data_IF_516013693401
#
_entry.id   IF_516013693401
#
_cell.length_a   1.000
_cell.length_b   1.000
_cell.length_c   1.000
_cell.angle_alpha   90.00
_cell.angle_beta   90.00
_cell.angle_gamma   90.00
#
_symmetry.space_group_name_H-M   'P 1'
#
loop_
_entity.id
_entity.type
_entity.pdbx_description
1 polymer ?
#
# COMPACT_ATOMS: atom_id res chain seq x y z
N UNK A 1 32.49 77.73 -22.61
CA UNK A 1 33.13 76.88 -24.11
C UNK A 1 32.26 75.70 -24.60
N UNK A 2 30.99 75.97 -25.74
CA UNK A 2 30.61 74.61 -26.34
C UNK A 2 31.83 73.80 -27.14
N UNK A 3 31.99 72.46 -27.85
CA UNK A 3 31.15 72.08 -28.50
C UNK A 3 30.33 70.61 -27.84
N UNK A 4 28.87 70.25 -27.96
CA UNK A 4 28.10 70.13 -29.43
C UNK A 4 28.48 68.38 -29.85
N UNK A 5 26.98 67.71 -30.28
CA UNK A 5 26.84 66.67 -30.97
C UNK A 5 25.77 66.15 -30.71
N UNK A 6 24.52 65.74 -30.93
CA UNK A 6 23.68 66.31 -31.77
C UNK A 6 22.79 64.82 -31.75
N UNK A 7 21.45 64.95 -31.58
CA UNK A 7 20.46 64.26 -31.56
C UNK A 7 19.80 63.31 -33.03
N UNK A 8 19.67 62.22 -32.88
CA UNK A 8 19.37 61.33 -34.29
C UNK A 8 17.55 61.29 -33.46
N UNK A 9 16.94 61.98 -34.34
CA UNK A 9 15.26 61.79 -34.96
C UNK A 9 14.87 60.37 -35.27
N UNK A 10 13.72 60.18 -34.47
CA UNK A 10 12.41 59.97 -34.78
C UNK A 10 11.73 59.23 -35.89
N UNK A 11 10.74 58.22 -36.48
CA UNK A 11 9.93 58.32 -37.09
C UNK A 11 8.87 56.89 -36.78
N UNK A 12 7.79 57.83 -36.04
CA UNK A 12 6.10 57.11 -36.10
C UNK A 12 5.96 57.32 -37.95
N UNK A 13 5.44 56.61 -38.35
CA UNK A 13 4.25 56.52 -39.76
C UNK A 13 2.79 55.97 -39.46
N UNK A 14 2.05 56.54 -39.24
CA UNK A 14 0.65 56.02 -39.44
C UNK A 14 -0.19 56.20 -40.72
N UNK A 15 0.16 55.04 -41.93
CA UNK A 15 -1.30 55.04 -42.74
C UNK A 15 -1.99 53.65 -42.53
N UNK A 16 -3.17 53.36 -42.93
CA UNK A 16 -4.37 54.19 -43.68
C UNK A 16 -4.99 52.77 -44.44
N UNK A 17 -6.20 52.97 -44.65
CA UNK A 17 -6.86 51.41 -44.81
C UNK A 17 -7.08 51.67 -45.90
N UNK A 18 -6.94 50.40 -46.57
CA UNK A 18 -7.80 49.83 -48.27
C UNK A 18 -8.15 48.47 -48.12
N UNK A 19 -9.69 48.12 -47.36
CA UNK A 19 -10.62 47.37 -48.14
C UNK A 19 -10.55 46.89 -49.48
N UNK A 20 -10.79 45.71 -49.73
CA UNK A 20 -11.53 44.88 -50.63
C UNK A 20 -11.78 43.59 -50.53
N UNK A 21 -13.61 43.16 -50.18
CA UNK A 21 -13.87 42.30 -50.31
C UNK A 21 -13.90 41.88 -51.42
N UNK A 22 -13.62 40.04 -50.65
CA UNK A 22 -13.59 39.23 -51.52
C UNK A 22 -14.55 38.02 -51.18
N UNK A 23 -15.77 37.72 -51.67
CA UNK A 23 -16.57 36.79 -50.83
C UNK A 23 -16.58 35.94 -51.84
N UNK A 24 -15.69 34.80 -51.38
CA UNK A 24 -16.37 33.83 -51.64
C UNK A 24 -16.68 32.56 -51.01
N UNK A 25 -18.12 32.17 -51.34
CA UNK A 25 -18.51 31.08 -50.77
C UNK A 25 -18.25 29.70 -50.93
N UNK A 26 -17.29 29.87 -49.39
CA UNK A 26 -17.13 28.47 -49.59
C UNK A 26 -17.73 28.16 -47.74
N UNK A 27 -18.83 26.99 -47.60
CA UNK A 27 -19.67 26.76 -46.75
C UNK A 27 -18.60 25.77 -45.81
N UNK A 28 -17.58 26.40 -44.92
CA UNK A 28 -16.40 25.66 -43.86
C UNK A 28 -17.68 25.40 -42.71
N UNK A 29 -18.15 24.10 -43.04
CA UNK A 29 -18.56 23.62 -41.85
C UNK A 29 -16.98 23.49 -41.40
N UNK A 30 -16.75 24.08 -40.24
CA UNK A 30 -15.95 23.49 -38.67
C UNK A 30 -15.86 22.43 -39.04
N UNK A 31 -15.13 21.54 -39.11
CA UNK A 31 -14.90 20.03 -38.67
C UNK A 31 -14.18 20.20 -37.05
N UNK A 32 -16.16 19.60 -36.73
CA UNK A 32 -15.71 19.07 -34.96
C UNK A 32 -14.94 18.66 -35.42
N UNK A 33 -13.36 18.91 -34.89
CA UNK A 33 -12.59 17.95 -34.46
C UNK A 33 -13.10 16.96 -32.88
N UNK A 34 -14.10 16.12 -33.27
CA UNK A 34 -14.23 14.99 -32.16
C UNK A 34 -13.39 14.22 -31.40
N UNK A 35 -12.76 14.96 -30.74
CA UNK A 35 -11.25 14.22 -30.02
C UNK A 35 -12.53 13.49 -29.16
N UNK A 36 -12.49 12.39 -29.41
CA UNK A 36 -13.26 11.41 -28.21
C UNK A 36 -12.72 11.67 -26.98
N UNK A 37 -13.35 12.28 -25.73
CA UNK A 37 -12.83 12.16 -24.26
C UNK A 37 -11.53 11.18 -24.09
N UNK A 38 -10.51 11.43 -23.60
CA UNK A 38 -9.44 10.07 -23.25
C UNK A 38 -9.78 9.99 -21.37
N UNK A 39 -10.23 8.51 -21.36
CA UNK A 39 -10.15 8.35 -19.68
C UNK A 39 -8.86 8.03 -19.43
N UNK A 40 -8.34 9.16 -17.99
CA UNK A 40 -6.97 8.73 -17.86
C UNK A 40 -7.43 7.96 -16.38
N UNK A 41 -6.83 6.64 -16.20
CA UNK A 41 -6.97 5.66 -14.99
C UNK A 41 -6.24 5.61 -13.68
N UNK A 42 -6.32 5.28 -12.58
CA UNK A 42 -6.46 5.20 -11.56
C UNK A 42 -6.23 4.18 -10.90
N UNK A 43 -5.13 3.74 -9.95
CA UNK A 43 -5.01 2.70 -9.16
C UNK A 43 -4.44 3.19 -7.74
N UNK A 44 -4.54 1.68 -7.21
CA UNK A 44 -4.23 1.49 -5.67
C UNK A 44 -2.92 0.59 -5.23
N UNK A 45 -3.02 0.55 -4.28
CA UNK A 45 -1.56 -0.39 -3.99
C UNK A 45 -2.60 -2.43 -4.31
N UNK A 46 -3.52 -2.29 -4.47
CA UNK A 46 -4.02 -3.71 -5.27
C UNK A 46 -3.55 -4.16 -6.78
N UNK A 47 -3.79 -2.71 -7.14
CA UNK A 47 -3.48 -3.27 -9.07
C UNK A 47 -2.05 -2.06 -9.53
N UNK A 48 -1.73 -1.48 -8.36
CA UNK A 48 -0.28 -1.21 -8.84
C UNK A 48 1.10 -1.74 -8.76
N UNK A 49 1.52 -2.78 -8.91
CA UNK A 49 2.77 -3.69 -9.76
C UNK A 49 2.80 -4.13 -11.02
N UNK A 50 3.65 -4.39 -10.92
CA UNK A 50 4.32 -5.66 -12.05
C UNK A 50 3.28 -6.80 -12.54
N UNK A 51 3.53 -7.10 -11.82
CA UNK A 51 2.26 -8.31 -11.92
C UNK A 51 0.88 -8.45 -12.50
N UNK A 52 0.37 -6.81 -11.79
CA UNK A 52 -1.03 -6.69 -12.50
C UNK A 52 -0.84 -6.09 -14.14
N UNK A 53 0.29 -5.90 -14.60
CA UNK A 53 0.43 -5.80 -15.70
C UNK A 53 0.94 -6.85 -16.69
N UNK A 54 1.64 -8.01 -15.59
CA UNK A 54 1.53 -9.39 -16.77
C UNK A 54 0.79 -10.27 -16.52
N UNK A 55 -0.97 -9.74 -15.68
CA UNK A 55 -2.19 -10.18 -15.16
C UNK A 55 -3.13 -9.76 -16.59
N UNK A 56 -2.36 -8.85 -17.27
CA UNK A 56 -3.43 -8.18 -17.96
C UNK A 56 -3.00 -8.84 -20.07
N UNK A 57 -1.66 -9.64 -19.89
CA UNK A 57 -1.49 -10.19 -20.79
C UNK A 57 -1.59 -9.75 -22.35
N UNK A 58 -1.90 -9.95 -23.43
CA UNK A 58 -2.11 -9.52 -24.80
C UNK A 58 -2.74 -8.10 -24.73
N UNK A 59 -3.33 -7.73 -23.80
CA UNK A 59 -4.15 -6.28 -23.04
C UNK A 59 -3.42 -5.30 -21.87
N UNK A 60 -1.98 -6.01 -22.15
CA UNK A 60 -1.01 -4.43 -21.22
C UNK A 60 -0.86 -3.46 -21.21
N UNK A 61 -1.33 -3.45 -22.65
CA UNK A 61 -0.91 -2.00 -23.62
C UNK A 61 -2.13 -1.20 -22.95
N UNK A 62 -3.47 -1.32 -22.17
CA UNK A 62 -4.77 -0.91 -22.24
C UNK A 62 -4.22 0.08 -20.47
N UNK A 63 -3.30 -0.57 -19.79
CA UNK A 63 -2.33 0.37 -18.27
C UNK A 63 -1.63 1.23 -18.82
N UNK A 64 -1.11 1.74 -20.23
CA UNK A 64 -0.01 2.36 -20.46
C UNK A 64 -0.65 3.66 -20.01
N UNK A 65 0.60 4.20 -18.98
CA UNK A 65 -0.10 6.13 -18.82
C UNK A 65 -0.81 5.80 -17.30
N UNK A 66 -1.07 4.41 -17.22
CA UNK A 66 -1.98 4.32 -15.46
C UNK A 66 -1.15 4.94 -14.47
N UNK A 67 -2.11 5.70 -13.32
CA UNK A 67 -1.45 6.38 -12.39
C UNK A 67 -1.59 5.56 -11.15
N UNK A 68 -0.79 5.86 -9.99
CA UNK A 68 -1.22 5.25 -8.52
C UNK A 68 -0.79 5.59 -7.65
N UNK A 69 -1.14 5.25 -6.32
CA UNK A 69 -0.16 4.79 -5.30
C UNK A 69 0.31 4.00 -4.38
N UNK A 70 0.59 3.08 -3.61
CA UNK A 70 1.27 2.26 -2.74
C UNK A 70 1.63 2.61 -1.79
N UNK A 71 1.63 2.17 -0.33
CA UNK A 71 2.57 2.43 0.98
C UNK A 71 3.86 1.55 0.31
N UNK A 72 4.81 2.79 0.05
CA UNK A 72 5.92 2.76 -0.02
C UNK A 72 7.50 3.26 -0.10
N UNK A 73 8.92 2.72 0.69
CA UNK A 73 9.47 3.96 0.90
C UNK A 73 10.53 3.31 0.25
N UNK A 74 11.47 4.36 -0.51
CA UNK A 74 12.63 3.96 -1.61
C UNK A 74 13.39 2.67 -0.81
N UNK A 75 13.62 1.57 -1.31
CA UNK A 75 13.74 0.40 -0.43
C UNK A 75 15.13 0.20 -1.61
N UNK A 76 16.59 0.19 -0.57
CA UNK A 76 18.03 -0.18 -0.92
C UNK A 76 18.05 -1.40 -1.60
N UNK A 77 18.85 -0.68 -2.40
CA UNK A 77 19.36 -2.18 -3.77
C UNK A 77 19.46 -3.24 -2.86
N UNK A 78 20.68 -3.03 -1.48
CA UNK A 78 21.07 -4.08 -0.73
C UNK A 78 20.07 -5.11 -0.69
N UNK A 79 18.82 -4.49 0.21
CA UNK A 79 17.57 -5.44 0.61
C UNK A 79 17.14 -5.78 -0.40
N UNK A 80 17.15 -5.36 -1.46
CA UNK A 80 16.24 -5.88 -2.74
C UNK A 80 16.84 -7.33 -3.44
N UNK A 81 18.05 -7.00 -2.97
CA UNK A 81 19.18 -8.57 -3.57
C UNK A 81 19.25 -9.19 -2.20
N UNK A 82 18.91 -9.17 -1.20
CA UNK A 82 18.61 -9.81 -0.07
C UNK A 82 17.67 -10.51 -0.11
N UNK A 83 16.30 -9.66 -0.91
CA UNK A 83 14.93 -10.74 -0.94
C UNK A 83 14.79 -11.51 -2.07
N UNK A 84 15.63 -10.62 -3.31
CA UNK A 84 15.93 -11.83 -4.14
C UNK A 84 16.93 -13.25 -4.44
N UNK A 85 17.85 -13.21 -2.70
CA UNK A 85 18.27 -14.45 -2.93
C UNK A 85 17.33 -15.26 -1.95
N UNK A 86 16.29 -14.95 -1.46
CA UNK A 86 15.29 -15.72 -1.00
C UNK A 86 14.35 -16.35 -2.21
N UNK A 87 13.78 -15.50 -3.16
CA UNK A 87 13.23 -15.76 -4.28
C UNK A 87 13.83 -14.82 -5.58
N UNK A 88 14.80 -15.57 -6.08
CA UNK A 88 15.40 -14.97 -7.51
C UNK A 88 14.34 -14.31 -9.07
N UNK A 89 12.85 -14.95 -8.89
CA UNK A 89 12.32 -14.69 -9.83
C UNK A 89 11.65 -12.84 -8.77
N UNK A 90 11.80 -12.90 -8.08
CA UNK A 90 10.71 -11.80 -7.63
C UNK A 90 11.39 -9.79 -8.52
N UNK A 91 10.50 -9.81 -8.80
CA UNK A 91 10.30 -8.48 -9.70
C UNK A 91 9.01 -7.16 -9.20
N UNK A 92 8.53 -7.68 -8.20
CA UNK A 92 7.67 -6.92 -7.35
C UNK A 92 8.42 -6.74 -6.03
N UNK A 93 8.02 -6.00 -5.36
CA UNK A 93 7.97 -5.57 -3.77
C UNK A 93 7.31 -5.16 -2.92
N UNK A 94 6.51 -4.77 -3.21
CA UNK A 94 4.81 -4.35 -2.41
C UNK A 94 5.14 -5.36 -0.97
N UNK A 95 4.59 -4.40 0.09
CA UNK A 95 5.09 -4.44 1.14
C UNK A 95 5.78 -6.07 1.95
N UNK A 96 6.92 -6.00 1.06
CA UNK A 96 7.97 -7.04 1.27
C UNK A 96 8.86 -6.60 3.15
N UNK A 97 9.41 -5.06 3.02
CA UNK A 97 9.61 -4.61 3.97
C UNK A 97 9.03 -4.56 5.34
N UNK A 98 7.42 -4.41 4.94
CA UNK A 98 6.62 -4.24 6.16
C UNK A 98 6.74 -5.50 6.73
N UNK A 99 6.37 -6.49 5.77
CA UNK A 99 6.44 -8.06 6.37
C UNK A 99 7.87 -8.44 7.01
N UNK A 100 8.87 -7.84 6.56
CA UNK A 100 10.17 -8.27 7.22
C UNK A 100 10.01 -7.17 8.84
N UNK A 101 9.94 -6.16 8.90
CA UNK A 101 9.66 -5.44 10.08
C UNK A 101 8.68 -5.91 10.86
N UNK A 102 7.52 -6.60 10.34
CA UNK A 102 6.56 -7.29 11.26
C UNK A 102 6.75 -8.34 11.88
N UNK A 103 7.91 -9.60 11.21
CA UNK A 103 8.29 -10.40 11.87
C UNK A 103 9.75 -10.29 13.34
N UNK A 104 10.69 -9.40 12.38
CA UNK A 104 11.51 -8.67 13.14
C UNK A 104 11.04 -7.90 14.65
N UNK A 105 9.77 -7.25 14.68
CA UNK A 105 9.43 -6.41 15.31
C UNK A 105 8.47 -7.73 16.88
N UNK A 106 8.02 -8.93 16.00
CA UNK A 106 8.33 -10.13 16.40
C UNK A 106 8.57 -10.43 17.61
N UNK A 107 9.73 -10.78 16.83
CA UNK A 107 10.94 -11.26 17.42
C UNK A 107 11.71 -10.31 18.56
N UNK A 108 12.00 -9.13 18.20
CA UNK A 108 12.59 -8.07 19.27
C UNK A 108 11.32 -8.49 20.10
N UNK A 109 10.38 -8.13 20.29
CA UNK A 109 9.03 -7.40 21.27
C UNK A 109 9.27 -9.36 22.28
N UNK A 110 9.19 -10.53 21.99
CA UNK A 110 9.25 -11.35 22.42
C UNK A 110 10.98 -11.96 23.14
N UNK A 111 11.84 -11.34 22.69
CA UNK A 111 12.91 -10.78 23.35
C UNK A 111 13.59 -9.64 24.43
N UNK A 112 12.40 -8.95 24.50
CA UNK A 112 12.06 -7.70 25.67
C UNK A 112 11.49 -8.68 26.46
N UNK A 113 10.63 -8.82 26.61
CA UNK A 113 9.15 -9.50 27.13
C UNK A 113 10.23 -10.72 27.75
N UNK A 114 10.82 -11.33 27.36
CA UNK A 114 11.84 -12.55 28.29
C UNK A 114 11.14 -13.78 28.26
N UNK A 115 10.05 -13.96 26.95
CA UNK A 115 8.61 -14.67 27.05
C UNK A 115 8.52 -15.27 25.88
N UNK A 116 7.72 -16.42 24.99
CA UNK A 116 6.86 -16.46 23.89
C UNK A 116 5.05 -16.27 24.21
N UNK A 117 4.95 -15.62 25.62
CA UNK A 117 3.47 -15.90 25.71
C UNK A 117 3.19 -14.29 25.18
N UNK A 118 1.65 -14.63 24.14
CA UNK A 118 1.55 -13.28 23.16
C UNK A 118 0.94 -12.16 24.11
N UNK A 119 0.20 -12.10 24.83
CA UNK A 119 0.12 -10.93 25.66
C UNK A 119 1.11 -9.86 26.61
N UNK A 120 2.11 -11.02 26.48
CA UNK A 120 3.36 -10.15 27.17
C UNK A 120 4.40 -9.46 25.90
N UNK A 121 4.69 -10.37 24.42
CA UNK A 121 4.86 -10.00 22.99
C UNK A 121 4.32 -8.40 23.17
N UNK A 122 2.96 -8.81 22.77
CA UNK A 122 1.61 -7.41 22.75
C UNK A 122 2.09 -6.07 23.08
N UNK A 123 2.26 -6.10 24.06
CA UNK A 123 2.82 -5.33 25.00
C UNK A 123 4.13 -4.30 24.88
N UNK A 124 5.15 -5.44 24.43
CA UNK A 124 6.79 -4.71 23.67
C UNK A 124 6.26 -4.28 22.40
N UNK A 125 5.27 -4.24 21.52
CA UNK A 125 5.02 -4.00 19.83
C UNK A 125 5.50 -2.84 20.33
N UNK A 126 4.32 -1.87 20.47
CA UNK A 126 5.01 -0.58 20.24
C UNK A 126 6.70 -0.11 20.90
N UNK A 127 6.92 -0.48 22.34
CA UNK A 127 7.96 0.48 22.54
C UNK A 127 9.23 -0.39 21.65
N UNK A 128 9.26 -1.35 21.06
CA UNK A 128 10.59 -1.89 20.22
C UNK A 128 10.73 -0.90 19.42
N UNK A 129 9.60 0.11 18.82
CA UNK A 129 10.14 1.12 17.99
C UNK A 129 9.74 2.64 18.56
N UNK A 130 9.88 2.74 19.92
CA UNK A 130 9.90 4.03 20.55
C UNK A 130 10.68 3.93 21.98
N UNK A 131 11.56 5.07 22.01
CA UNK A 131 11.75 6.21 23.14
C UNK A 131 13.27 4.57 23.57
N UNK A 132 13.50 4.13 23.07
CA UNK A 132 14.92 3.30 23.34
C UNK A 132 16.20 3.83 22.70
N UNK A 133 17.43 2.85 22.61
CA UNK A 133 18.12 2.66 21.90
C UNK A 133 18.49 2.52 20.57
N UNK A 134 18.87 3.68 19.80
CA UNK A 134 18.17 3.25 18.08
C UNK A 134 19.05 2.22 17.79
N UNK A 135 18.50 1.11 16.96
CA UNK A 135 19.35 0.32 16.21
C UNK A 135 18.18 -0.36 15.05
N UNK A 136 19.02 -1.18 13.88
CA UNK A 136 18.11 -0.85 12.20
C UNK A 136 18.68 -2.20 12.23
N UNK A 137 19.87 -2.90 12.04
CA UNK A 137 19.87 -4.20 11.47
C UNK A 137 19.59 -5.56 12.72
N UNK A 138 19.06 -6.59 12.07
CA UNK A 138 18.35 -7.66 13.23
C UNK A 138 19.66 -8.09 14.11
N UNK A 139 20.75 -8.33 13.81
CA UNK A 139 21.90 -8.70 14.88
C UNK A 139 22.29 -8.03 16.09
N UNK A 140 22.20 -6.77 15.75
CA UNK A 140 22.94 -5.48 16.79
C UNK A 140 21.53 -5.34 17.61
N UNK A 141 20.05 -5.34 16.55
CA UNK A 141 19.13 -4.63 17.92
C UNK A 141 18.52 -6.18 18.39
N UNK A 142 18.81 -7.75 18.35
CA UNK A 142 18.63 -8.70 19.42
C UNK A 142 20.10 -8.23 20.62
N UNK A 143 21.04 -7.68 19.67
CA UNK A 143 22.43 -7.69 20.93
C UNK A 143 22.32 -6.82 21.90
N UNK A 144 20.91 -5.99 21.74
CA UNK A 144 20.75 -5.03 22.71
C UNK A 144 19.85 -5.39 23.47
N UNK A 145 18.27 -5.80 22.83
CA UNK A 145 17.28 -6.50 23.44
C UNK A 145 17.72 -7.95 24.09
N UNK A 146 18.83 -8.61 24.19
CA UNK A 146 19.27 -9.66 25.14
C UNK A 146 19.87 -9.08 26.38
N UNK A 147 20.59 -7.73 26.00
CA UNK A 147 20.91 -7.31 26.82
C UNK A 147 19.90 -6.81 27.94
N UNK A 148 18.68 -6.39 27.29
CA UNK A 148 17.76 -5.97 28.66
C UNK A 148 17.77 -4.61 28.91
N UNK A 149 17.72 -4.19 26.92
CA UNK A 149 17.94 -2.66 26.98
C UNK A 149 16.81 -2.34 25.97
N UNK A 150 15.93 -1.27 26.16
CA UNK A 150 15.14 -0.66 25.88
C UNK A 150 15.95 -0.21 24.27
N UNK A 151 14.92 -0.32 23.08
CA UNK A 151 15.23 -0.19 21.64
C UNK A 151 14.75 0.48 21.06
N UNK A 152 14.89 1.69 19.91
CA UNK A 152 14.13 2.22 18.96
C UNK A 152 14.59 1.48 17.88
N UNK A 153 13.88 0.39 17.35
CA UNK A 153 14.16 -0.41 15.84
C UNK A 153 13.72 0.42 14.90
N UNK A 154 14.26 1.18 13.78
CA UNK A 154 14.17 1.61 12.56
C UNK A 154 14.47 0.66 11.66
N UNK A 155 13.67 0.17 10.88
CA UNK A 155 13.82 -1.01 9.99
C UNK A 155 13.54 -0.30 8.56
N UNK A 156 13.18 -1.39 7.20
CA UNK A 156 13.13 -0.92 6.18
C UNK A 156 11.93 -0.40 5.68
N UNK A 157 10.39 -0.72 6.56
CA UNK A 157 9.53 0.39 6.00
C UNK A 157 9.63 1.26 7.51
N UNK A 158 9.93 0.88 8.38
CA UNK A 158 9.96 1.98 9.40
C UNK A 158 11.10 2.87 10.07
N UNK A 159 11.53 4.21 8.82
CA UNK A 159 12.56 4.93 8.68
C UNK A 159 12.40 6.20 9.76
N UNK A 160 11.24 7.02 10.00
CA UNK A 160 10.96 8.12 10.45
C UNK A 160 10.43 8.47 11.77
N UNK A 161 9.73 7.48 11.96
CA UNK A 161 8.82 7.80 13.44
C UNK A 161 8.24 6.14 13.68
N UNK A 162 8.15 5.33 15.05
CA UNK A 162 7.48 4.56 15.25
C UNK A 162 6.50 4.58 15.32
N UNK A 163 5.96 3.51 16.26
CA UNK A 163 4.29 2.86 16.22
C UNK A 163 3.25 3.88 16.85
N UNK A 164 2.28 4.79 16.32
CA UNK A 164 1.24 4.77 17.62
C UNK A 164 0.92 4.12 18.66
N UNK A 165 0.25 4.66 19.30
CA UNK A 165 -0.50 4.28 20.52
C UNK A 165 -1.43 2.92 19.74
N UNK A 166 -2.03 3.26 18.58
CA UNK A 166 -2.83 2.10 18.31
C UNK A 166 -2.01 0.78 17.56
N UNK A 167 -1.06 0.89 17.12
CA UNK A 167 0.17 -0.49 17.12
C UNK A 167 0.30 0.01 15.43
N UNK A 168 0.61 0.99 14.87
CA UNK A 168 0.71 1.01 13.50
C UNK A 168 1.75 2.38 13.12
N UNK A 169 2.21 2.57 12.53
CA UNK A 169 2.59 2.99 12.24
C UNK A 169 2.88 4.71 12.14
N UNK A 170 3.27 6.02 13.19
CA UNK A 170 3.11 7.27 12.91
C UNK A 170 3.06 8.26 11.79
N UNK A 171 4.37 7.59 11.00
CA UNK A 171 4.71 8.27 9.82
C UNK A 171 3.93 7.15 8.30
N UNK A 172 4.09 7.38 7.23
CA UNK A 172 4.34 6.70 5.98
C UNK A 172 5.20 7.36 4.56
N UNK A 173 5.36 6.21 3.79
CA UNK A 173 6.22 7.23 2.68
C UNK A 173 5.40 6.25 1.59
N UNK A 174 4.61 6.91 0.66
CA UNK A 174 3.79 6.65 -0.68
C UNK A 174 4.77 6.97 -1.66
N UNK A 175 4.46 5.64 -2.49
CA UNK A 175 5.13 5.87 -3.86
C UNK A 175 3.86 6.33 -4.88
N UNK A 176 4.42 7.39 -5.89
CA UNK A 176 3.58 7.50 -7.09
C UNK A 176 3.72 6.94 -7.69
N UNK A 177 3.26 6.32 -8.87
CA UNK A 177 3.89 5.12 -9.72
C UNK A 177 3.15 5.50 -11.08
N UNK A 178 3.44 5.11 -12.07
CA UNK A 178 3.38 5.63 -13.14
C UNK A 178 3.39 4.26 -14.34
N UNK A 179 2.41 3.27 -14.96
CA UNK A 179 3.12 2.53 -15.69
C UNK A 179 3.31 3.08 -17.37
N UNK A 180 4.55 2.45 -17.92
CA UNK A 180 4.85 2.74 -18.93
C UNK A 180 4.23 1.83 -19.95
N UNK A 181 5.55 1.28 -20.58
CA UNK A 181 5.14 0.68 -21.28
C UNK A 181 4.80 -1.13 -21.12
N UNK A 182 4.16 -1.35 -20.68
CA UNK A 182 3.38 -2.37 -19.61
C UNK A 182 3.88 -3.15 -18.77
N UNK A 183 4.79 -1.76 -17.90
CA UNK A 183 5.55 -2.08 -16.80
C UNK A 183 5.36 -0.55 -16.11
N UNK A 184 5.80 -0.53 -14.28
CA UNK A 184 5.93 0.29 -13.75
C UNK A 184 6.93 1.52 -13.97
N UNK A 185 7.36 2.41 -14.59
CA UNK A 185 8.20 3.31 -14.79
C UNK A 185 8.84 3.69 -13.61
N UNK A 186 10.24 3.28 -13.10
CA UNK A 186 10.68 3.60 -12.23
C UNK A 186 11.42 4.62 -12.14
N UNK A 187 11.74 5.34 -13.38
CA UNK A 187 12.07 6.79 -13.41
C UNK A 187 11.07 7.56 -12.99
N UNK A 188 10.04 7.68 -13.25
CA UNK A 188 8.94 8.43 -12.92
C UNK A 188 8.46 7.72 -11.27
N UNK A 189 8.68 7.07 -10.79
CA UNK A 189 8.22 6.57 -9.77
C UNK A 189 8.64 8.80 -8.50
N UNK A 190 7.70 8.92 -7.99
CA UNK A 190 8.19 9.82 -6.93
C UNK A 190 7.09 9.28 -5.45
N UNK A 191 8.39 9.82 -4.24
CA UNK A 191 7.79 9.61 -3.06
C UNK A 191 7.05 10.77 -2.26
N UNK A 192 6.36 10.08 -1.51
CA UNK A 192 5.68 11.36 -0.68
C UNK A 192 5.58 10.91 0.91
N UNK A 193 6.02 11.35 2.01
CA UNK A 193 5.81 11.34 3.02
C UNK A 193 4.31 11.62 3.41
N UNK A 194 3.93 10.80 4.50
CA UNK A 194 2.62 11.54 5.11
C UNK A 194 2.81 11.16 6.56
N UNK A 195 1.79 11.47 7.45
CA UNK A 195 2.07 11.17 8.86
C UNK A 195 2.56 12.37 9.64
N UNK A 196 3.22 12.02 10.98
CA UNK A 196 3.51 13.34 12.17
C UNK A 196 4.13 12.26 12.87
N UNK A 197 5.52 12.55 13.15
CA UNK A 197 6.39 11.88 14.01
C UNK A 197 5.74 12.48 15.51
N UNK A 198 4.90 13.20 16.10
CA UNK A 198 4.43 13.58 17.04
C UNK A 198 3.58 12.50 17.60
N UNK A 199 2.92 11.82 16.49
CA UNK A 199 1.82 10.85 16.54
C UNK A 199 2.70 9.60 17.59
N UNK A 200 3.93 9.34 17.07
CA UNK A 200 4.57 8.46 17.92
C UNK A 200 4.34 8.30 19.01
N UNK A 201 4.41 7.11 19.84
CA UNK A 201 3.90 6.87 21.19
C UNK A 201 5.08 7.06 22.25
N UNK A 202 4.57 7.97 22.59
CA UNK A 202 5.75 8.02 24.33
C UNK A 202 4.93 6.90 25.55
N UNK A 203 4.43 6.01 25.03
CA UNK A 203 4.54 5.39 26.18
C UNK A 203 5.42 4.42 26.73
N UNK A 204 5.70 3.98 28.05
CA UNK A 204 6.98 3.34 28.50
C UNK A 204 6.24 1.62 28.10
N UNK A 205 7.11 1.09 27.65
CA UNK A 205 7.14 -0.11 27.49
C UNK A 205 7.36 -0.83 28.78
N UNK A 206 6.60 -2.60 29.28
CA UNK A 206 6.94 -2.66 30.44
C UNK A 206 8.66 -2.90 30.29
N UNK A 207 8.89 -3.18 31.43
CA UNK A 207 10.74 -3.20 31.46
C UNK A 207 11.10 -4.25 31.01
N UNK A 208 12.17 -4.16 30.22
CA UNK A 208 12.87 -5.39 29.37
C UNK A 208 13.37 -6.52 30.35
N UNK A 209 13.44 -7.76 29.98
CA UNK A 209 14.26 -8.67 30.07
C UNK A 209 15.13 -9.27 29.71
N UNK A 210 16.79 -8.86 30.71
CA UNK A 210 17.75 -9.33 29.61
C UNK A 210 17.79 -10.69 29.87
N UNK A 211 17.98 -11.75 28.82
CA UNK A 211 18.37 -13.07 28.66
C UNK A 211 19.46 -13.55 29.21
N UNK A 212 19.34 -14.33 30.28
CA UNK A 212 19.79 -15.16 31.53
C UNK A 212 20.57 -16.31 30.82
N UNK A 213 22.09 -16.54 31.02
CA UNK A 213 22.86 -17.32 30.55
C UNK A 213 22.78 -18.87 30.58
N UNK A 214 21.66 -19.14 31.90
CA UNK A 214 21.87 -20.32 32.42
C UNK A 214 20.06 -20.68 33.41
N UNK A 215 19.48 -19.98 32.94
CA UNK A 215 18.03 -19.73 32.93
C UNK A 215 17.52 -20.81 32.14
N UNK A 216 16.64 -22.00 32.47
CA UNK A 216 15.71 -22.81 31.77
C UNK A 216 15.09 -22.33 30.43
N UNK A 217 15.37 -22.33 29.30
CA UNK A 217 14.81 -21.93 28.17
C UNK A 217 13.35 -21.89 28.34
N UNK A 218 12.93 -20.81 27.60
CA UNK A 218 11.47 -20.50 27.66
C UNK A 218 10.82 -22.38 27.59
N UNK A 219 9.45 -22.29 27.93
CA UNK A 219 8.61 -23.54 27.82
C UNK A 219 8.99 -24.03 25.99
N UNK A 220 8.39 -23.30 25.18
CA UNK A 220 9.00 -23.47 23.80
C UNK A 220 9.63 -22.56 22.91
N UNK A 221 9.88 -22.62 21.59
CA UNK A 221 10.69 -21.65 21.38
C UNK A 221 9.63 -20.72 20.26
N UNK A 222 10.05 -19.85 20.10
CA UNK A 222 8.79 -18.47 19.30
C UNK A 222 8.47 -18.87 17.80
N UNK A 223 7.19 -19.12 17.85
CA UNK A 223 6.44 -20.17 16.79
C UNK A 223 5.51 -18.68 16.09
N UNK A 224 6.15 -18.23 15.17
CA UNK A 224 5.58 -17.16 14.29
C UNK A 224 4.43 -17.95 12.83
N UNK A 225 3.05 -17.65 12.94
CA UNK A 225 2.60 -18.13 11.99
C UNK A 225 2.02 -17.14 10.81
N UNK A 226 2.21 -17.33 9.10
CA UNK A 226 2.12 -16.73 7.76
C UNK A 226 0.44 -17.00 7.87
N UNK A 227 -0.67 -14.99 7.72
CA UNK A 227 -1.50 -15.44 7.42
C UNK A 227 -1.42 -14.56 6.21
N UNK A 228 -1.15 -14.59 4.92
CA UNK A 228 -0.32 -13.96 3.85
C UNK A 228 -1.18 -14.56 2.75
N UNK A 229 -1.74 -14.08 1.59
CA UNK A 229 -2.74 -13.94 0.45
C UNK A 229 -1.64 -15.24 -0.57
N UNK A 230 -1.60 -16.26 -0.16
CA UNK A 230 -1.00 -17.44 -1.23
C UNK A 230 -1.87 -17.45 -2.30
N UNK A 231 -3.20 -17.40 -1.91
CA UNK A 231 -4.65 -17.45 -3.46
C UNK A 231 -5.26 -16.56 -3.17
N UNK A 232 -6.29 -16.74 -3.95
CA UNK A 232 -7.35 -15.27 -3.88
C UNK A 232 -6.48 -14.48 -5.19
N UNK A 233 -7.48 -13.10 -4.99
CA UNK A 233 -7.15 -12.22 -6.08
C UNK A 233 -6.48 -11.28 -5.24
N UNK A 234 -5.60 -11.45 -4.35
CA UNK A 234 -4.36 -10.56 -3.76
C UNK A 234 -3.53 -11.62 -4.16
N UNK A 235 -3.12 -12.75 -4.66
CA UNK A 235 -2.15 -13.58 -5.00
C UNK A 235 -1.32 -12.99 -5.61
N UNK A 236 -1.50 -11.93 -6.20
CA UNK A 236 -0.11 -11.23 -7.06
C UNK A 236 1.08 -10.44 -5.80
N UNK A 237 0.61 -9.82 -4.31
CA UNK A 237 1.06 -9.41 -3.48
C UNK A 237 2.07 -10.44 -2.96
N UNK A 238 1.49 -11.67 -3.13
CA UNK A 238 2.04 -13.32 -2.19
C UNK A 238 3.74 -12.95 -1.97
N UNK A 239 4.10 -13.14 -3.46
CA UNK A 239 5.82 -13.45 -3.64
C UNK A 239 6.42 -12.34 -2.62
N UNK A 240 6.54 -10.96 -3.24
CA UNK A 240 7.56 -10.25 -1.85
C UNK A 240 6.68 -10.39 -0.42
N UNK A 241 5.88 -10.73 -0.24
CA UNK A 241 5.32 -10.15 1.46
C UNK A 241 6.04 -11.56 1.76
N UNK A 242 5.94 -12.83 1.28
CA UNK A 242 6.67 -14.19 2.10
C UNK A 242 8.11 -14.08 1.94
N UNK A 243 8.84 -13.36 0.53
CA UNK A 243 10.13 -13.20 0.84
C UNK A 243 10.50 -12.26 2.11
N UNK A 244 9.79 -11.47 2.27
CA UNK A 244 10.32 -10.48 3.42
C UNK A 244 9.96 -11.07 4.61
N UNK A 245 9.08 -11.54 4.91
CA UNK A 245 9.22 -12.82 6.08
C UNK A 245 10.41 -13.76 6.09
N UNK A 246 10.21 -14.36 5.16
CA UNK A 246 11.08 -15.34 5.24
C UNK A 246 13.05 -14.54 5.56
N UNK A 247 13.13 -13.82 4.79
CA UNK A 247 14.12 -13.05 5.02
C UNK A 247 14.37 -12.87 6.77
N UNK A 248 13.16 -11.99 7.34
CA UNK A 248 13.64 -11.33 8.57
C UNK A 248 13.96 -13.07 9.81
N UNK A 249 12.89 -13.97 9.41
CA UNK A 249 13.58 -15.17 10.46
C UNK A 249 14.77 -16.45 10.04
N UNK A 250 15.01 -15.97 8.69
CA UNK A 250 16.45 -16.20 8.26
C UNK A 250 17.21 -15.42 8.94
N UNK A 251 17.08 -14.16 9.38
CA UNK A 251 18.05 -13.32 9.71
C UNK A 251 18.41 -13.40 11.12
N UNK A 252 17.36 -13.46 11.81
CA UNK A 252 16.80 -13.55 13.41
C UNK A 252 17.42 -14.81 13.72
N UNK A 253 17.42 -16.19 13.20
CA UNK A 253 17.94 -17.24 13.56
C UNK A 253 19.19 -17.11 13.19
N UNK A 254 20.21 -16.60 12.40
CA UNK A 254 21.24 -16.30 12.24
C UNK A 254 21.66 -16.06 12.95
N UNK A 255 21.44 -14.61 13.91
CA UNK A 255 21.73 -13.93 14.73
C UNK A 255 21.54 -14.71 16.14
N UNK A 256 21.06 -15.70 16.08
CA UNK A 256 20.75 -16.67 17.21
C UNK A 256 19.50 -16.72 17.49
N UNK A 257 18.36 -16.63 17.27
CA UNK A 257 17.37 -16.74 17.32
C UNK A 257 16.60 -15.67 18.41
N UNK A 258 15.60 -16.07 19.42
CA UNK A 258 14.74 -15.35 20.39
C UNK A 258 14.61 -16.33 21.74
N UNK A 259 15.56 -15.46 22.65
CA UNK A 259 15.91 -16.06 24.01
C UNK A 259 16.23 -17.60 23.90
N UNK A 260 17.31 -17.76 23.19
CA UNK A 260 18.28 -18.72 22.98
C UNK A 260 17.68 -19.65 22.17
N UNK A 261 16.86 -19.96 21.11
CA UNK A 261 16.22 -21.10 20.53
C UNK A 261 16.05 -19.87 18.99
N UNK A 262 15.69 -20.87 17.92
CA UNK A 262 15.36 -20.56 16.58
C UNK A 262 14.24 -20.49 16.45
N UNK A 263 13.75 -19.06 16.23
CA UNK A 263 12.15 -18.82 15.82
C UNK A 263 11.50 -19.97 14.75
N UNK A 264 10.37 -20.79 15.22
CA UNK A 264 9.51 -21.62 13.99
C UNK A 264 8.65 -21.03 13.00
N UNK A 265 8.81 -21.06 11.81
CA UNK A 265 7.84 -20.31 10.73
C UNK A 265 6.75 -21.09 10.43
N UNK A 266 5.27 -20.97 10.24
CA UNK A 266 4.64 -22.14 9.70
C UNK A 266 3.83 -21.14 8.93
N UNK A 267 4.00 -21.63 7.45
CA UNK A 267 3.14 -20.71 6.52
C UNK A 267 1.37 -21.20 6.48
N UNK A 268 0.82 -20.26 6.19
CA UNK A 268 -0.18 -20.41 6.15
C UNK A 268 -1.17 -18.95 4.73
N UNK A 269 -1.99 -19.89 4.39
CA UNK A 269 -2.85 -19.16 3.25
C UNK A 269 -3.78 -18.63 3.59
N UNK A 270 -4.63 -16.99 3.84
CA UNK A 270 -5.95 -16.22 4.15
C UNK A 270 -6.39 -16.57 2.45
N UNK A 271 -6.14 -16.91 1.47
CA UNK A 271 -7.06 -17.38 0.08
C UNK A 271 -7.97 -15.76 -0.11
N UNK A 272 -7.55 -14.57 0.28
CA UNK A 272 -8.33 -13.55 0.23
C UNK A 272 -9.86 -13.94 0.49
N UNK A 273 -10.25 -14.89 1.64
CA UNK A 273 -11.31 -15.53 1.74
C UNK A 273 -11.40 -15.99 3.34
N UNK A 274 -12.62 -15.29 3.70
CA UNK A 274 -13.11 -15.29 5.25
C UNK A 274 -12.74 -16.70 5.70
N UNK A 275 -13.55 -17.81 5.04
CA UNK A 275 -13.43 -19.36 5.64
C UNK A 275 -11.97 -20.13 5.67
N UNK A 276 -11.24 -19.50 4.44
CA UNK A 276 -9.69 -20.13 4.19
C UNK A 276 -9.20 -19.43 5.38
N UNK A 277 -9.32 -18.53 5.65
CA UNK A 277 -8.72 -17.16 6.53
C UNK A 277 -9.30 -18.23 8.16
N UNK A 278 -10.14 -18.67 8.23
CA UNK A 278 -10.20 -19.03 9.61
C UNK A 278 -10.29 -20.23 9.90
N UNK A 279 -10.16 -21.06 8.86
CA UNK A 279 -9.20 -22.93 8.70
C UNK A 279 -7.90 -22.37 9.17
N UNK A 280 -7.43 -21.45 8.89
CA UNK A 280 -5.37 -20.90 8.49
C UNK A 280 -5.43 -20.86 10.26
N UNK A 281 -6.32 -19.81 10.69
CA UNK A 281 -6.10 -19.29 11.72
C UNK A 281 -6.37 -20.83 13.15
N UNK A 282 -7.50 -21.40 12.39
CA UNK A 282 -7.98 -22.75 13.83
C UNK A 282 -6.44 -23.95 13.72
N UNK A 283 -5.87 -24.01 12.58
CA UNK A 283 -4.42 -24.54 12.45
C UNK A 283 -3.59 -23.94 13.11
N UNK A 284 -2.88 -22.72 13.00
CA UNK A 284 -2.25 -22.00 13.78
C UNK A 284 -2.49 -21.89 15.36
N UNK A 285 -3.59 -21.69 15.56
CA UNK A 285 -3.96 -22.00 17.03
C UNK A 285 -3.62 -23.27 18.07
N UNK A 286 -4.20 -24.52 16.85
CA UNK A 286 -3.66 -26.19 17.54
C UNK A 286 -1.93 -26.16 17.55
N UNK A 287 -1.09 -25.36 16.26
CA UNK A 287 0.25 -25.74 16.49
C UNK A 287 0.73 -24.52 17.38
N UNK A 288 0.19 -23.81 18.23
CA UNK A 288 0.77 -22.88 19.33
C UNK A 288 1.53 -21.80 18.14
N UNK A 289 1.16 -21.25 17.56
CA UNK A 289 1.76 -20.00 17.06
C UNK A 289 1.18 -18.86 18.04
N UNK A 290 2.23 -18.29 18.43
CA UNK A 290 2.29 -16.87 19.11
C UNK A 290 1.89 -15.48 18.52
N UNK A 291 2.52 -15.61 17.57
CA UNK A 291 2.41 -14.39 16.69
C UNK A 291 1.99 -14.73 14.98
N UNK A 292 0.33 -14.20 14.90
CA UNK A 292 0.22 -14.75 13.11
C UNK A 292 0.70 -13.08 12.15
N UNK A 293 1.41 -13.20 11.40
CA UNK A 293 1.99 -12.51 10.26
C UNK A 293 0.82 -12.72 9.13
N UNK A 294 -0.82 -11.50 9.25
CA UNK A 294 -1.15 -11.31 8.38
C UNK A 294 -2.34 -10.44 9.14
N UNK A 295 -3.61 -10.50 8.78
CA UNK A 295 -4.03 -11.02 7.43
C UNK A 295 -3.88 -9.89 5.84
N UNK A 296 -3.41 -10.61 4.88
CA UNK A 296 -3.26 -9.53 3.30
C UNK A 296 -4.09 -8.36 3.18
N UNK A 297 -5.57 -9.11 3.55
CA UNK A 297 -6.53 -8.50 3.06
C UNK A 297 -7.18 -7.51 4.35
N UNK A 298 -7.23 -6.37 4.44
CA UNK A 298 -8.23 -5.71 5.22
C UNK A 298 -10.13 -6.51 5.71
N UNK A 299 -10.32 -6.94 4.76
CA UNK A 299 -11.61 -7.65 5.29
C UNK A 299 -11.61 -8.75 5.74
N UNK A 300 -10.00 -9.46 5.51
CA UNK A 300 -10.20 -11.02 6.09
C UNK A 300 -9.26 -10.85 7.51
N UNK A 301 -8.56 -9.56 7.68
CA UNK A 301 -8.00 -9.51 8.72
C UNK A 301 -9.77 -9.11 10.10
N UNK A 302 -10.30 -7.79 9.56
CA UNK A 302 -11.62 -7.88 10.13
C UNK A 302 -12.52 -9.00 10.81
N UNK A 303 -12.37 -10.38 9.56
CA UNK A 303 -13.13 -11.61 9.58
C UNK A 303 -12.39 -12.12 11.16
N UNK A 304 -11.00 -12.60 10.92
CA UNK A 304 -10.73 -13.49 11.65
C UNK A 304 -10.27 -12.75 13.02
N UNK A 305 -9.77 -11.42 13.12
CA UNK A 305 -9.39 -11.01 14.52
C UNK A 305 -10.03 -11.19 15.91
N UNK A 306 -11.26 -11.26 15.59
CA UNK A 306 -12.58 -12.32 16.74
C UNK A 306 -11.65 -13.48 17.70
N UNK A 307 -11.31 -14.67 16.38
CA UNK A 307 -10.75 -15.45 16.34
C UNK A 307 -9.54 -15.33 17.27
N UNK A 308 -8.45 -14.84 16.06
CA UNK A 308 -7.46 -14.69 17.19
C UNK A 308 -7.45 -13.99 18.42
N UNK A 309 -8.10 -12.79 18.61
CA UNK A 309 -8.34 -12.34 20.09
C UNK A 309 -8.63 -13.22 21.14
N UNK A 310 -10.07 -14.05 20.71
CA UNK A 310 -9.98 -15.30 21.91
C UNK A 310 -9.40 -16.29 22.01
N UNK A 311 -8.76 -16.76 20.90
CA UNK A 311 -7.74 -17.59 21.35
C UNK A 311 -6.08 -16.82 22.46
N UNK A 312 -6.30 -15.45 22.26
CA UNK A 312 -5.17 -14.67 23.09
C UNK A 312 -4.03 -14.60 22.27
N UNK A 313 -4.09 -15.09 20.63
CA UNK A 313 -2.86 -14.81 19.85
C UNK A 313 -2.83 -13.56 19.46
N UNK A 314 -1.83 -12.86 18.87
CA UNK A 314 -1.39 -11.52 17.98
C UNK A 314 -1.31 -11.43 17.02
N UNK A 315 -2.11 -10.58 15.74
CA UNK A 315 -2.26 -10.33 14.71
C UNK A 315 -1.38 -9.38 14.25
N UNK A 316 -0.76 -9.34 13.44
CA UNK A 316 0.32 -8.38 12.83
C UNK A 316 0.55 -8.17 11.50
N UNK A 317 -0.32 -7.61 10.57
CA UNK A 317 0.08 -7.57 9.60
C UNK A 317 0.39 -6.33 8.44
N UNK A 318 0.84 -7.51 8.02
CA UNK A 318 2.19 -6.18 7.06
C UNK A 318 1.57 -5.47 5.69
N UNK A 319 -0.10 -5.71 5.62
CA UNK A 319 -0.78 -5.44 4.65
C UNK A 319 -2.08 -4.69 4.35
N UNK A 320 -2.52 -5.06 5.46
CA UNK A 320 -4.19 -4.12 5.26
C UNK A 320 -3.95 -2.75 5.85
N UNK A 321 -4.69 -2.03 5.00
CA UNK A 321 -4.49 -0.60 5.00
C UNK A 321 -5.73 0.25 5.59
N UNK A 322 -6.96 -0.50 5.57
CA UNK A 322 -8.16 0.00 6.28
C UNK A 322 -8.56 0.47 7.55
N UNK A 323 -8.81 2.15 7.25
CA UNK A 323 -8.27 3.02 8.59
C UNK A 323 -9.56 2.80 9.31
N UNK A 324 -10.48 2.02 9.32
CA UNK A 324 -11.22 1.67 10.44
C UNK A 324 -10.88 0.99 11.30
N UNK A 325 -9.41 -0.22 10.86
CA UNK A 325 -9.14 -0.60 11.56
C UNK A 325 -8.10 -0.63 12.65
N UNK A 326 -7.68 0.72 12.64
CA UNK A 326 -7.26 1.72 13.57
C UNK A 326 -7.94 1.52 15.04
N UNK A 327 -9.00 1.78 15.03
CA UNK A 327 -10.01 1.61 16.09
C UNK A 327 -11.10 0.45 16.33
N UNK A 328 -10.56 -1.02 15.93
CA UNK A 328 -11.25 -2.41 16.02
C UNK A 328 -10.81 -2.96 17.24
N UNK A 329 -12.11 -2.97 18.42
CA UNK A 329 -11.74 -3.65 19.41
C UNK A 329 -10.99 -4.73 19.49
N UNK A 330 -9.82 -4.63 19.69
CA UNK A 330 -8.77 -5.74 19.95
C UNK A 330 -7.68 -6.69 20.79
N UNK A 331 -8.29 -6.18 22.27
CA UNK A 331 -7.81 -6.10 23.06
C UNK A 331 -6.62 -5.78 23.21
N UNK A 332 -6.02 -4.45 22.46
CA UNK A 332 -4.53 -5.01 22.56
C UNK A 332 -3.55 -5.64 21.73
N UNK A 333 -3.99 -6.68 21.04
CA UNK A 333 -3.74 -7.71 20.30
C UNK A 333 -3.63 -7.33 18.58
N UNK A 334 -4.13 -6.49 18.13
CA UNK A 334 -3.87 -6.24 17.02
C UNK A 334 -2.86 -5.25 16.39
N UNK A 335 -1.62 -5.29 15.66
CA UNK A 335 -1.10 -4.48 15.18
C UNK A 335 -0.76 -4.39 13.40
N UNK A 336 -0.49 -3.57 12.93
CA UNK A 336 0.37 -3.50 11.72
C UNK A 336 1.61 -2.58 11.05
N UNK A 337 1.88 -3.24 10.39
CA UNK A 337 3.44 -2.13 10.05
C UNK A 337 2.72 -1.68 8.35
N UNK A 338 1.77 -1.99 7.65
CA UNK A 338 0.96 -1.14 6.84
C UNK A 338 0.47 0.26 7.66
N UNK A 339 0.44 1.36 6.72
CA UNK A 339 0.05 2.57 7.09
C UNK A 339 -1.23 2.55 7.04
N UNK A 340 -2.17 3.48 7.37
CA UNK A 340 -3.49 3.67 6.94
C UNK A 340 -4.46 4.11 5.93
N UNK A 341 -5.37 3.78 5.26
CA UNK A 341 -5.53 4.76 3.56
C UNK A 341 -6.12 5.70 3.78
N UNK A 342 -6.60 6.48 5.05
CA UNK A 342 -6.47 8.13 5.68
C UNK A 342 -5.37 8.81 5.16
N UNK A 343 -3.79 7.89 5.01
CA UNK A 343 -2.70 8.71 4.82
C UNK A 343 -2.18 8.71 3.23
N UNK A 344 -2.85 7.49 2.68
CA UNK A 344 -3.20 7.52 0.86
C UNK A 344 -3.79 7.63 0.12
N UNK A 345 -4.90 8.05 0.51
CA UNK A 345 -6.19 8.59 0.00
C UNK A 345 -5.94 10.10 -0.24
N UNK A 346 -5.37 10.52 0.71
CA UNK A 346 -4.42 12.26 0.53
C UNK A 346 -4.11 12.32 -0.82
N UNK A 347 -2.64 11.34 -0.79
CA UNK A 347 -1.39 11.35 -1.73
C UNK A 347 -2.47 10.77 -3.32
N UNK A 348 -2.74 9.92 -3.32
CA UNK A 348 -4.01 9.45 -4.70
C UNK A 348 -4.35 10.66 -5.04
N UNK A 349 -5.14 11.20 -3.89
CA UNK A 349 -6.43 12.93 -4.50
C UNK A 349 -5.52 13.77 -5.04
N UNK A 350 -4.17 14.01 -4.43
CA UNK A 350 -3.27 15.03 -4.69
C UNK A 350 -3.01 14.66 -6.53
N UNK A 351 -2.51 13.21 -6.63
CA UNK A 351 -2.67 12.79 -8.04
C UNK A 351 -2.95 12.99 -8.87
N UNK A 352 -4.96 12.74 -8.47
CA UNK A 352 -5.32 13.04 -9.24
C UNK A 352 -6.13 13.95 -9.38
N UNK A 353 -6.00 15.17 -8.34
CA UNK A 353 -5.91 17.02 -8.59
C UNK A 353 -5.27 17.62 -9.62
N UNK A 354 -4.07 16.51 -9.86
CA UNK A 354 -2.58 17.55 -10.55
C UNK A 354 -3.28 17.46 -11.66
N UNK A 355 -3.80 16.38 -12.29
CA UNK A 355 -3.92 15.59 -13.73
C UNK A 355 -5.70 16.70 -14.05
N UNK A 356 -6.44 17.19 -13.11
CA UNK A 356 -7.12 18.17 -13.25
C UNK A 356 -8.63 17.68 -14.09
N UNK A 357 -9.55 16.09 -13.42
CA UNK A 357 -10.21 15.56 -14.43
C UNK A 357 -11.26 16.51 -13.72
N UNK A 358 -12.31 16.56 -14.98
CA UNK A 358 -13.72 17.48 -15.05
C UNK A 358 -14.61 16.25 -14.26
N UNK A 359 -13.90 15.25 -14.43
CA UNK A 359 -16.11 14.24 -13.74
C UNK A 359 -14.80 12.99 -14.33
N UNK A 360 -15.07 12.28 -12.35
CA UNK A 360 -14.13 11.15 -12.18
C UNK A 360 -15.46 10.33 -11.28
N UNK A 361 -14.99 8.54 -11.92
CA UNK A 361 -15.75 7.66 -11.73
C UNK A 361 -14.96 7.19 -10.53
N UNK A 362 -15.31 6.34 -9.05
CA UNK A 362 -14.66 5.95 -8.52
C UNK A 362 -15.20 4.50 -8.06
N UNK A 363 -14.51 3.56 -8.94
CA UNK A 363 -14.93 2.01 -8.83
C UNK A 363 -14.01 1.38 -7.69
N UNK A 364 -14.99 0.90 -6.56
CA UNK A 364 -14.81 0.10 -6.08
C UNK A 364 -14.90 -1.48 -5.77
N UNK A 365 -13.92 -2.71 -5.20
CA UNK A 365 -14.54 -3.81 -4.53
C UNK A 365 -15.35 -3.33 -3.26
N UNK A 366 -16.30 -4.53 -2.94
CA UNK A 366 -17.51 -4.32 -2.26
C UNK A 366 -16.57 -4.62 -0.84
N UNK A 367 -15.86 -4.03 -0.12
CA UNK A 367 -15.34 -4.62 1.11
C UNK A 367 -14.57 -3.38 1.86
N UNK A 368 -14.14 -3.57 3.22
CA UNK A 368 -13.87 -3.01 4.00
C UNK A 368 -12.22 -2.22 3.46
N UNK A 369 -11.57 -2.61 2.86
CA UNK A 369 -10.49 -2.06 2.33
C UNK A 369 -11.27 -1.00 0.69
N UNK A 370 -11.96 -1.91 -0.04
CA UNK A 370 -12.47 -0.72 -1.47
C UNK A 370 -13.26 0.03 -0.94
N UNK A 371 -14.24 0.21 0.20
CA UNK A 371 -15.16 1.28 0.39
C UNK A 371 -14.69 2.02 0.65
N UNK A 372 -13.50 2.00 2.06
CA UNK A 372 -12.75 2.88 3.11
C UNK A 372 -12.14 3.67 2.31
N UNK A 373 -10.87 3.26 1.46
CA UNK A 373 -10.01 3.78 0.48
C UNK A 373 -10.85 4.76 -0.24
N UNK A 374 -11.86 4.32 -1.03
CA UNK A 374 -12.80 5.06 -2.09
C UNK A 374 -13.29 6.21 -1.14
N UNK A 375 -13.22 6.34 0.31
CA UNK A 375 -14.52 7.40 1.12
C UNK A 375 -13.14 8.52 1.41
N UNK A 376 -11.70 7.71 1.89
CA UNK A 376 -10.85 8.77 2.03
C UNK A 376 -10.46 9.73 0.61
N UNK A 377 -10.29 8.56 -0.32
CA UNK A 377 -10.18 9.69 -1.49
C UNK A 377 -11.01 10.49 -1.82
N UNK A 378 -12.48 10.58 -1.97
CA UNK A 378 -14.09 10.96 -2.15
C UNK A 378 -13.68 12.66 -1.26
N UNK A 379 -13.71 11.94 0.35
CA UNK A 379 -13.42 13.25 0.89
C UNK A 379 -12.46 14.35 0.89
N UNK A 380 -11.00 13.56 0.00
CA UNK A 380 -9.93 14.54 -0.58
C UNK A 380 -10.27 15.28 -1.50
N UNK A 381 -10.96 14.80 -2.59
CA UNK A 381 -11.50 15.70 -3.74
C UNK A 381 -12.61 16.70 -3.34
N UNK A 382 -13.50 16.14 -2.84
CA UNK A 382 -14.85 16.83 -1.98
C UNK A 382 -13.83 18.48 -1.25
N UNK A 383 -12.78 18.14 -0.29
CA UNK A 383 -12.11 19.34 0.22
C UNK A 383 -11.29 19.88 -0.73
N UNK A 384 -10.92 19.08 -1.94
CA UNK A 384 -10.53 20.50 -3.26
C UNK A 384 -11.42 20.66 -4.16
N UNK A 385 -12.61 21.16 -3.77
CA UNK A 385 -14.08 21.56 -4.41
C UNK A 385 -14.37 20.95 -5.48
N UNK A 386 -14.50 19.41 -5.40
CA UNK A 386 -15.07 18.74 -6.51
C UNK A 386 -16.26 17.93 -5.72
N UNK A 387 -17.55 18.45 -6.42
CA UNK A 387 -18.84 18.16 -5.70
C UNK A 387 -19.52 17.02 -6.54
N UNK A 388 -20.30 16.87 -5.52
CA UNK A 388 -21.04 15.52 -6.02
C UNK A 388 -21.54 15.17 -7.21
N UNK A 389 -21.93 16.21 -8.09
CA UNK A 389 -22.20 16.28 -9.38
C UNK A 389 -21.16 15.84 -10.39
N UNK A 390 -20.03 16.08 -10.42
CA UNK A 390 -18.33 15.52 -10.51
C UNK A 390 -17.85 13.96 -10.20
N UNK A 391 -17.86 13.53 -9.52
CA UNK A 391 -17.98 12.31 -8.97
C UNK A 391 -18.99 11.36 -8.56
N UNK A 392 -18.98 10.35 -9.44
CA UNK A 392 -19.61 9.41 -9.40
C UNK A 392 -18.98 7.64 -8.80
N UNK A 393 -20.24 7.43 -7.87
CA UNK A 393 -19.31 5.81 -7.45
C UNK A 393 -19.80 4.63 -8.07
N UNK A 394 -18.79 3.59 -8.24
CA UNK A 394 -19.55 2.42 -8.51
C UNK A 394 -18.83 1.55 -7.79
N UNK A 395 -19.65 0.10 -7.09
CA UNK A 395 -19.06 -0.87 -6.19
C UNK A 395 -19.41 -2.08 -7.10
N UNK A 396 -19.01 -3.06 -6.91
CA UNK A 396 -18.99 -4.29 -7.16
C UNK A 396 -18.80 -5.52 -6.61
N UNK A 397 -18.76 -6.57 -6.42
CA UNK A 397 -19.19 -7.65 -5.58
C UNK A 397 -17.58 -8.32 -5.61
N UNK A 398 -16.74 -8.55 -4.94
CA UNK A 398 -15.46 -9.39 -5.32
C UNK A 398 -15.52 -10.86 -5.83
N UNK A 399 -14.85 -11.53 -6.20
CA UNK A 399 -15.18 -13.14 -6.69
C UNK A 399 -15.18 -13.88 -4.78
N UNK A 400 -16.19 -14.68 -5.17
CA UNK A 400 -16.33 -15.40 -4.12
C UNK A 400 -15.06 -15.86 -3.59
N UNK A 401 -14.40 -16.73 -4.37
CA UNK A 401 -13.41 -17.40 -4.41
C UNK A 401 -12.41 -17.72 -5.38
N UNK A 402 -11.41 -18.29 -5.66
CA UNK A 402 -10.43 -18.21 -6.87
C UNK A 402 -11.28 -19.15 -7.89
N UNK A 403 -12.02 -19.78 -7.83
CA UNK A 403 -12.65 -20.65 -9.07
C UNK A 403 -14.21 -19.69 -9.15
N UNK A 404 -14.47 -18.85 -8.44
CA UNK A 404 -15.49 -17.71 -9.29
C UNK A 404 -15.45 -17.81 -10.50
N UNK A 405 -16.61 -17.26 -11.41
CA UNK A 405 -16.48 -16.84 -12.81
C UNK A 405 -15.95 -15.27 -13.30
N UNK A 406 -15.75 -15.47 -14.17
CA UNK A 406 -14.93 -13.70 -14.36
C UNK A 406 -16.57 -13.10 -14.37
N UNK A 407 -15.91 -11.28 -13.47
CA UNK A 407 -16.89 -10.54 -13.20
C UNK A 407 -17.33 -9.92 -15.04
N UNK A 408 -18.69 -9.76 -14.68
CA UNK A 408 -18.81 -8.99 -15.98
C UNK A 408 -19.07 -7.56 -15.29
N UNK A 409 -18.50 -6.49 -15.70
CA UNK A 409 -18.31 -5.19 -15.84
C UNK A 409 -18.62 -4.44 -17.28
N UNK A 410 -19.89 -5.28 -17.91
CA UNK A 410 -20.15 -4.45 -19.56
C UNK A 410 -20.85 -3.44 -18.77
N UNK A 411 -21.89 -3.54 -18.04
CA UNK A 411 -23.00 -2.56 -17.20
C UNK A 411 -22.27 -1.35 -16.80
N UNK A 412 -21.17 -1.44 -15.86
CA UNK A 412 -21.10 -0.28 -15.30
C UNK A 412 -19.73 0.18 -16.04
N UNK A 413 -19.25 -0.32 -17.28
CA UNK A 413 -18.45 0.24 -18.15
C UNK A 413 -19.41 1.41 -19.41
N UNK A 414 -20.53 1.25 -19.75
CA UNK A 414 -21.75 1.93 -20.53
C UNK A 414 -21.83 2.95 -19.25
N UNK A 415 -21.92 2.99 -17.76
CA UNK A 415 -22.79 3.64 -17.24
C UNK A 415 -21.30 4.51 -17.16
N UNK A 416 -20.20 4.12 -17.02
CA UNK A 416 -19.16 4.85 -17.13
C UNK A 416 -18.91 6.00 -18.48
N UNK A 417 -19.25 5.37 -19.18
CA UNK A 417 -19.33 6.11 -20.35
C UNK A 417 -20.37 7.32 -20.72
N UNK A 418 -21.35 6.94 -19.87
CA UNK A 418 -22.63 7.50 -20.45
C UNK A 418 -22.45 8.56 -19.09
N UNK A 419 -21.80 8.58 -18.56
CA UNK A 419 -21.19 9.66 -17.01
C UNK A 419 -20.10 10.77 -18.00
N UNK A 420 -19.95 10.31 -18.93
CA UNK A 420 -18.74 11.03 -19.39
C UNK A 420 -17.52 11.43 -18.29
N UNK A 421 -17.57 10.36 -17.77
CA UNK A 421 -16.08 10.22 -16.95
C UNK A 421 -15.09 10.68 -18.06
N UNK A 422 -14.19 11.75 -17.56
CA UNK A 422 -12.34 11.60 -18.17
C UNK A 422 -11.56 11.32 -17.31
N UNK A 423 -11.65 10.72 -16.29
CA UNK A 423 -11.18 9.60 -15.06
C UNK A 423 -11.89 8.62 -14.39
N UNK A 424 -11.51 7.52 -14.07
CA UNK A 424 -11.54 6.18 -13.70
C UNK A 424 -10.09 6.01 -12.79
N UNK A 425 -10.98 5.78 -11.31
CA UNK A 425 -10.10 4.93 -10.23
C UNK A 425 -10.82 4.00 -10.02
N UNK A 426 -9.80 3.30 -10.01
CA UNK A 426 -10.36 1.73 -9.97
C UNK A 426 -9.71 0.81 -8.64
N UNK A 427 -10.48 0.71 -7.44
CA UNK A 427 -10.05 0.28 -6.23
C UNK A 427 -10.12 -1.20 -6.21
N UNK A 428 -9.13 -2.00 -6.30
CA UNK A 428 -9.63 -3.73 -5.93
C UNK A 428 -8.30 -4.52 -6.26
N UNK A 429 -7.97 -5.63 -6.59
CA UNK A 429 -6.84 -6.32 -6.90
C UNK A 429 -6.51 -6.82 -7.98
N UNK A 430 -6.68 -7.77 -8.37
CA UNK A 430 -6.14 -8.38 -9.60
C UNK A 430 -7.44 -8.69 -10.46
N UNK A 431 -8.72 -8.82 -10.04
CA UNK A 431 -9.90 -8.89 -10.48
C UNK A 431 -10.07 -7.59 -11.26
N UNK A 432 -9.66 -6.50 -10.84
CA UNK A 432 -10.21 -5.43 -11.34
C UNK A 432 -9.32 -5.15 -12.78
N UNK A 433 -9.06 -5.81 -13.26
CA UNK A 433 -7.92 -6.01 -14.83
C UNK A 433 -9.64 -5.67 -15.77
N UNK A 434 -10.32 -6.47 -15.03
CA UNK A 434 -11.54 -7.33 -16.10
C UNK A 434 -12.68 -5.26 -16.26
N UNK A 435 -12.49 -4.42 -14.99
CA UNK A 435 -13.00 -3.29 -15.42
C UNK A 435 -12.13 -2.64 -16.64
N UNK A 436 -11.16 -2.07 -16.18
CA UNK A 436 -10.20 -2.04 -17.63
C UNK A 436 -9.96 -2.66 -18.57
N UNK A 437 -10.47 -3.88 -18.89
CA UNK A 437 -10.92 -4.57 -20.44
C UNK A 437 -12.11 -4.36 -20.99
N UNK A 438 -13.35 -4.08 -19.89
CA UNK A 438 -14.83 -3.77 -20.11
C UNK A 438 -15.03 -2.56 -20.86
N UNK A 439 -13.96 -1.26 -19.88
CA UNK A 439 -14.25 -0.17 -21.02
C UNK A 439 -13.67 0.15 -22.23
N UNK A 440 -12.83 -0.30 -21.98
CA UNK A 440 -11.64 -0.66 -23.97
C UNK A 440 -13.06 -1.17 -24.68
N UNK A 441 -13.49 -2.46 -24.26
CA UNK A 441 -14.24 -3.01 -25.05
C UNK A 441 -15.93 -2.41 -25.37
N UNK A 442 -16.07 -1.13 -24.25
CA UNK A 442 -17.21 -0.30 -24.77
C UNK A 442 -16.49 0.96 -25.42
N UNK A 443 -15.46 0.91 -26.12
CA UNK A 443 -15.24 1.54 -27.00
C UNK A 443 -14.38 2.86 -26.43
N UNK A 444 -14.05 2.71 -24.53
CA UNK A 444 -13.35 3.74 -23.60
C UNK A 444 -11.87 4.21 -24.46
N UNK A 445 -11.18 5.40 -24.90
CA UNK A 445 -10.41 5.40 -25.36
C UNK A 445 -9.73 6.01 -23.97
N UNK A 446 -7.87 5.21 -23.61
CA UNK A 446 -7.19 5.67 -22.56
C UNK A 446 -6.54 6.66 -22.72
N UNK A 447 -6.09 7.12 -21.99
CA UNK A 447 -4.71 9.05 -22.45
C UNK A 447 -3.36 8.17 -21.68
N UNK A 448 -2.98 7.94 -22.38
CA UNK A 448 -1.28 7.08 -22.59
C UNK A 448 -0.26 7.93 -21.93
#
# INVERSE_FOLDING_TARGET
MLPSHGPRAAALVACGALLLAGAGCGTDKAEERTTTPQVRLYGTDGNMQNSYAEGMKERADLIDGMKGTTPSTPLPDAFKNRLRAVDPKLNDFLYAAESYDAVLISALAAQLAGTTEPAAIAKQIVGVTNGGQRCEEAVACLELARKGQDIEYRGVSLNRAGFTDAGEPATASYATLTFGYQKLDEGKTEFVGAGDESAASTRKPPRARPQRGDSKAPDAPLVLGGLLPRSGDLAMAYPPLAAGATLAVREVNAAGGVLGEPVTWIAGDDGTNPDVARATVASHIKEGVHVIIGAGASGISRAVLPDVVAAGRVLFSPSNTDAGLTSIEDKGLYFRTAPPDSLQGRALADVILRDGPHRIVLVARKDSYGEGFREAVRAELERAGMGDDRVKLLTYEPPADAQAPPLDFSAGAREIKEYGADAVLVIGFGESAQVIRALADSGVQFRH
#
